data_IF_609052647927
#
_entry.id   IF_609052647927
#
_cell.length_a   1.000
_cell.length_b   1.000
_cell.length_c   1.000
_cell.angle_alpha   90.00
_cell.angle_beta   90.00
_cell.angle_gamma   90.00
#
_symmetry.space_group_name_H-M   'P 1'
#
loop_
_entity.id
_entity.type
_entity.pdbx_description
1 polymer ?
#
# COMPACT_ATOMS: atom_id res chain seq x y z
N UNK A 1 -1.30 -9.80 2.29
CA UNK A 1 -2.42 -9.57 2.81
C UNK A 1 -2.68 -8.17 2.91
N UNK A 2 -3.75 -7.94 2.42
CA UNK A 2 -4.17 -6.34 1.88
C UNK A 2 -4.83 -6.21 3.37
N UNK A 3 -4.96 -5.12 3.99
CA UNK A 3 -5.61 -4.59 5.08
C UNK A 3 -6.50 -3.45 5.10
N UNK A 4 -6.47 -2.39 3.70
CA UNK A 4 -7.15 -1.09 3.43
C UNK A 4 -8.53 -1.62 3.63
N UNK A 5 -8.87 -0.53 4.12
CA UNK A 5 -10.89 -0.75 3.81
C UNK A 5 -11.24 -1.24 2.26
N UNK A 6 -10.59 -0.87 1.48
CA UNK A 6 -11.12 -1.62 -0.18
C UNK A 6 -9.86 -2.40 -0.27
N UNK A 7 -8.88 -3.18 0.22
CA UNK A 7 -7.62 -3.70 0.17
C UNK A 7 -8.65 -5.18 0.21
N UNK A 8 -9.51 -5.87 0.44
CA UNK A 8 -10.05 -7.00 0.56
C UNK A 8 -10.22 -7.90 -0.64
N UNK A 9 -9.59 -8.75 -1.13
CA UNK A 9 -10.15 -9.58 -2.32
C UNK A 9 -11.13 -10.62 -1.89
N UNK A 10 -12.44 -10.40 -3.01
CA UNK A 10 -13.42 -11.53 -2.34
C UNK A 10 -13.79 -12.88 -2.08
N UNK A 11 -12.82 -13.20 -2.47
CA UNK A 11 -12.61 -15.06 -2.00
C UNK A 11 -11.06 -15.24 -0.87
N UNK A 12 -10.43 -13.98 -0.51
CA UNK A 12 -9.25 -14.42 -0.10
C UNK A 12 -9.06 -13.88 1.26
N UNK A 13 -9.94 -14.82 2.15
CA UNK A 13 -9.93 -13.89 3.50
C UNK A 13 -8.55 -14.14 4.47
N UNK A 14 -8.21 -13.18 5.46
CA UNK A 14 -7.06 -13.46 5.91
C UNK A 14 -7.25 -14.28 7.02
N UNK A 15 -5.85 -15.03 6.95
CA UNK A 15 -5.57 -16.56 7.83
C UNK A 15 -5.58 -16.06 9.44
N UNK A 16 -5.72 -16.87 10.21
CA UNK A 16 -5.31 -16.66 11.70
C UNK A 16 -3.91 -16.20 11.82
N UNK A 17 -3.56 -15.14 13.02
CA UNK A 17 -2.38 -14.68 13.10
C UNK A 17 -1.32 -15.98 13.02
N UNK A 18 -1.42 -16.98 13.92
CA UNK A 18 -0.47 -17.89 14.17
C UNK A 18 -0.09 -18.08 12.62
N UNK A 19 -0.67 -18.56 11.67
CA UNK A 19 -0.70 -19.29 10.30
C UNK A 19 0.28 -17.95 9.41
N UNK A 20 -0.31 -17.15 9.56
CA UNK A 20 0.70 -15.87 9.21
C UNK A 20 2.00 -15.96 9.66
N UNK A 21 2.35 -15.99 10.65
CA UNK A 21 3.50 -15.96 11.35
C UNK A 21 4.38 -17.00 11.29
N UNK A 22 3.10 -18.01 11.32
CA UNK A 22 4.35 -19.29 10.80
C UNK A 22 4.77 -19.20 9.32
N UNK A 23 3.94 -18.68 8.17
CA UNK A 23 4.14 -18.77 7.13
C UNK A 23 5.71 -17.12 6.57
N UNK A 24 5.25 -16.31 7.26
CA UNK A 24 6.28 -15.01 7.18
C UNK A 24 7.46 -15.58 7.80
N UNK A 25 7.61 -16.74 9.14
CA UNK A 25 8.93 -17.58 9.38
C UNK A 25 9.56 -18.21 8.14
N UNK A 26 8.93 -18.80 7.63
CA UNK A 26 9.42 -19.43 6.85
C UNK A 26 9.56 -19.44 5.11
N UNK A 27 9.14 -17.61 4.72
CA UNK A 27 9.48 -17.32 3.98
C UNK A 27 10.87 -16.63 3.80
N UNK A 28 11.30 -15.52 5.12
CA UNK A 28 12.22 -15.36 5.74
C UNK A 28 13.76 -16.59 5.87
N UNK A 29 12.95 -17.52 5.92
CA UNK A 29 14.31 -18.46 6.12
C UNK A 29 14.74 -18.91 5.40
N UNK A 30 13.36 -18.73 3.54
CA UNK A 30 14.39 -19.01 2.56
C UNK A 30 15.52 -17.50 1.82
N UNK A 31 15.92 -16.79 2.26
CA UNK A 31 15.95 -15.61 2.34
C UNK A 31 17.75 -16.04 2.52
N UNK A 32 18.38 -15.35 1.06
CA UNK A 32 19.83 -15.18 0.99
C UNK A 32 20.19 -14.48 2.07
N UNK A 33 21.17 -14.51 3.15
CA UNK A 33 21.07 -13.33 4.14
C UNK A 33 22.10 -12.91 3.79
N UNK A 34 23.44 -12.71 2.42
CA UNK A 34 24.12 -11.67 1.69
C UNK A 34 23.38 -11.26 0.66
N UNK A 35 22.04 -11.11 0.60
CA UNK A 35 21.76 -10.23 0.10
C UNK A 35 20.34 -9.33 0.52
N UNK A 36 20.13 -7.62 -0.04
CA UNK A 36 19.14 -6.93 0.44
C UNK A 36 17.75 -7.53 0.29
N UNK A 37 17.29 -7.18 1.39
CA UNK A 37 15.73 -7.78 1.65
C UNK A 37 15.05 -6.39 1.33
N UNK A 38 14.20 -6.30 0.59
CA UNK A 38 13.13 -5.00 0.46
C UNK A 38 11.84 -5.56 0.70
N UNK A 39 11.52 -4.81 2.03
CA UNK A 39 10.16 -4.72 2.75
C UNK A 39 9.49 -3.72 2.52
N UNK A 40 7.90 -3.78 2.56
CA UNK A 40 6.76 -2.27 2.21
C UNK A 40 6.76 -1.76 3.61
N UNK A 41 6.92 -0.92 3.49
CA UNK A 41 6.54 0.31 4.88
C UNK A 41 5.52 0.55 5.41
N UNK A 42 4.66 -0.50 5.58
CA UNK A 42 3.51 -0.40 5.71
C UNK A 42 3.17 -0.04 7.81
N UNK A 43 2.44 -0.05 7.98
CA UNK A 43 1.73 0.06 9.29
C UNK A 43 2.26 -1.17 9.90
N UNK A 44 2.29 -1.81 11.23
CA UNK A 44 2.21 -3.35 12.01
C UNK A 44 1.19 -3.67 11.85
N UNK A 45 -0.08 -2.93 11.30
CA UNK A 45 -1.49 -3.21 11.34
C UNK A 45 -1.96 -4.03 10.23
N UNK A 46 -2.10 -5.42 9.65
CA UNK A 46 -2.39 -5.25 8.40
C UNK A 46 -4.16 -6.29 8.50
N UNK A 47 -4.97 -5.56 8.32
CA UNK A 47 -6.38 -5.49 8.65
C UNK A 47 -6.43 -6.05 9.96
N UNK A 48 -7.00 -7.55 10.35
CA UNK A 48 -6.81 -8.17 11.18
C UNK A 48 -5.35 -8.35 11.49
N UNK A 49 -4.33 -8.74 11.08
CA UNK A 49 -2.98 -9.13 11.03
C UNK A 49 -2.11 -7.98 11.96
N UNK A 50 -1.13 -8.32 12.76
CA UNK A 50 -0.36 -8.00 13.08
C UNK A 50 1.42 -8.72 12.29
N UNK A 51 1.90 -7.81 12.38
CA UNK A 51 3.55 -8.16 11.72
C UNK A 51 3.97 -8.15 13.25
N UNK A 52 5.24 -8.91 13.40
CA UNK A 52 5.76 -9.63 14.45
C UNK A 52 6.61 -8.62 15.12
N UNK A 53 6.82 -7.53 16.41
CA UNK A 53 7.41 -6.42 16.90
C UNK A 53 8.84 -7.34 16.59
N UNK A 54 9.50 -7.93 16.27
CA UNK A 54 10.78 -8.15 15.98
C UNK A 54 11.19 -8.06 14.75
N UNK A 55 9.99 -8.52 13.85
CA UNK A 55 10.36 -7.70 12.42
C UNK A 55 10.19 -6.15 12.08
N UNK A 56 9.11 -5.67 12.97
CA UNK A 56 8.95 -4.24 12.86
C UNK A 56 10.11 -3.51 13.32
N UNK A 57 10.85 -4.03 14.71
CA UNK A 57 11.82 -3.19 15.13
C UNK A 57 13.02 -3.51 14.03
N UNK A 58 12.95 -4.41 13.28
CA UNK A 58 14.44 -4.81 12.14
C UNK A 58 14.24 -3.70 11.13
N UNK A 59 12.55 -3.75 10.95
CA UNK A 59 12.36 -2.57 9.59
C UNK A 59 12.05 -0.98 10.17
N UNK A 60 12.49 -0.43 11.31
CA UNK A 60 12.71 0.39 11.83
C UNK A 60 13.76 1.09 11.83
N UNK A 61 14.51 0.16 11.94
CA UNK A 61 16.09 0.29 12.12
C UNK A 61 17.17 0.26 10.74
N UNK A 62 16.58 0.02 9.69
CA UNK A 62 16.73 -0.74 8.12
C UNK A 62 16.53 0.96 7.90
N UNK A 63 17.53 1.01 6.49
CA UNK A 63 17.20 2.12 5.78
C UNK A 63 16.33 2.44 5.18
N UNK A 64 15.61 3.43 4.38
CA UNK A 64 14.19 3.55 3.78
C UNK A 64 14.66 4.03 2.23
N UNK A 65 13.75 3.58 1.55
CA UNK A 65 13.96 4.02 0.07
C UNK A 65 12.42 4.33 0.06
N UNK A 66 11.98 5.50 -0.58
CA UNK A 66 10.87 5.84 -1.00
C UNK A 66 10.57 5.97 -2.78
N UNK A 67 9.08 4.82 -2.77
CA UNK A 67 9.04 4.77 -4.58
C UNK A 67 7.93 6.11 -4.66
N UNK A 68 8.76 6.87 -6.06
CA UNK A 68 8.01 8.08 -6.03
C UNK A 68 7.00 7.48 -7.72
N UNK A 69 5.80 8.22 -8.03
CA UNK A 69 4.89 8.06 -9.06
C UNK A 69 4.14 9.19 -9.18
N UNK A 70 3.86 9.59 -10.08
CA UNK A 70 2.54 10.56 -10.56
C UNK A 70 1.53 10.25 -10.28
N UNK A 71 0.42 11.02 -10.16
CA UNK A 71 -1.54 10.49 -9.35
C UNK A 71 -1.51 10.18 -10.83
N UNK A 72 -1.71 9.87 -11.87
CA UNK A 72 -2.04 9.22 -12.97
C UNK A 72 -1.74 8.64 -13.39
N UNK A 73 -0.36 7.59 -12.98
CA UNK A 73 -0.02 6.48 -13.18
C UNK A 73 -0.50 5.50 -11.47
N UNK A 74 -0.91 6.27 -10.83
CA UNK A 74 -1.40 5.40 -9.56
C UNK A 74 -3.06 5.19 -9.89
N UNK A 75 -3.39 6.09 -10.29
CA UNK A 75 -4.97 6.38 -10.52
C UNK A 75 -5.03 5.13 -11.59
N UNK A 76 -4.23 4.92 -12.77
CA UNK A 76 -4.62 3.93 -13.81
C UNK A 76 -4.09 2.31 -13.06
N UNK A 77 -3.19 2.54 -12.14
CA UNK A 77 -2.63 1.46 -11.70
C UNK A 77 -3.76 0.71 -11.02
N UNK A 78 -4.27 1.53 -10.02
CA UNK A 78 -5.47 1.32 -9.02
C UNK A 78 -7.16 0.72 -9.49
N UNK A 79 -7.07 1.71 -10.75
CA UNK A 79 -8.26 1.22 -11.43
C UNK A 79 -8.18 -0.29 -11.91
N UNK A 80 -7.42 -0.37 -12.69
CA UNK A 80 -7.08 -2.20 -12.90
C UNK A 80 -6.65 -2.99 -11.96
N UNK A 81 -6.06 -3.03 -10.73
CA UNK A 81 -6.02 -3.53 -9.94
C UNK A 81 -7.65 -4.24 -8.88
N UNK A 82 -8.24 -2.76 -8.77
CA UNK A 82 -9.69 -3.13 -8.10
C UNK A 82 -10.52 -3.02 -9.12
N UNK A 83 -10.49 -3.56 -10.02
CA UNK A 83 -11.83 -3.83 -11.31
C UNK A 83 -12.82 -4.82 -10.70
N UNK A 84 -13.09 -5.00 -10.06
CA UNK A 84 -13.70 -6.25 -9.10
C UNK A 84 -15.06 -5.26 -8.21
N UNK A 85 -14.20 -3.89 -7.78
CA UNK A 85 -15.11 -3.15 -6.62
C UNK A 85 -16.23 -2.09 -8.42
N UNK A 86 -15.70 -1.75 -9.24
CA UNK A 86 -15.99 -1.26 -10.42
C UNK A 86 -17.41 -2.11 -10.90
N UNK A 87 -17.06 -3.35 -10.63
CA UNK A 87 -18.53 -4.32 -11.04
C UNK A 87 -19.72 -4.44 -10.18
N UNK A 88 -19.06 -4.28 -8.53
CA UNK A 88 -20.07 -4.40 -7.52
C UNK A 88 -20.06 -3.54 -6.29
N UNK A 89 -20.84 -2.22 -7.18
CA UNK A 89 -21.03 -0.97 -6.14
C UNK A 89 -21.56 -1.19 -5.11
N UNK A 90 -22.36 -2.07 -4.75
CA UNK A 90 -22.95 -1.97 -2.98
C UNK A 90 -22.13 -2.30 -2.18
N UNK A 91 -21.38 -3.24 -2.64
CA UNK A 91 -19.81 -3.38 -2.03
C UNK A 91 -19.16 -2.16 -1.49
N UNK A 92 -18.76 -1.36 -2.74
CA UNK A 92 -17.93 -0.47 -2.75
C UNK A 92 -18.69 0.38 -1.86
N UNK A 93 -20.06 1.30 -1.79
CA UNK A 93 -20.71 2.00 -0.81
C UNK A 93 -20.79 1.67 0.53
N UNK A 94 -20.52 0.21 0.69
CA UNK A 94 -20.42 -0.30 2.39
C UNK A 94 -19.55 0.05 2.99
N UNK A 95 -18.36 0.22 1.96
CA UNK A 95 -16.76 0.01 2.51
C UNK A 95 -16.34 1.16 2.61
N UNK A 96 -17.15 2.44 1.85
CA UNK A 96 -17.18 3.93 1.57
C UNK A 96 -17.80 4.18 2.72
N UNK A 97 -18.48 4.07 3.67
CA UNK A 97 -19.67 4.45 4.83
C UNK A 97 -19.01 3.87 6.22
N UNK A 98 -17.88 3.00 6.20
CA UNK A 98 -17.06 2.81 7.27
C UNK A 98 -15.95 3.98 7.54
N UNK A 99 -15.75 4.23 6.12
CA UNK A 99 -15.17 5.75 6.30
C UNK A 99 -15.91 7.28 6.98
N UNK A 100 -17.52 7.20 7.49
CA UNK A 100 -17.81 8.46 7.58
C UNK A 100 -17.26 8.75 9.22
N UNK A 101 -17.32 8.24 10.05
CA UNK A 101 -16.48 8.71 11.09
C UNK A 101 -15.36 9.81 10.63
N UNK A 102 -14.62 9.56 9.75
CA UNK A 102 -13.11 9.77 9.80
C UNK A 102 -13.76 11.41 9.12
N UNK A 103 -14.70 11.26 7.23
CA UNK A 103 -14.69 12.41 6.54
C UNK A 103 -15.59 12.95 6.80
N UNK A 104 -17.06 12.25 7.55
CA UNK A 104 -18.15 13.18 7.61
C UNK A 104 -19.11 12.52 6.61
N UNK A 105 -20.49 12.99 6.83
CA UNK A 105 -21.02 12.36 6.02
C UNK A 105 -21.38 13.09 4.04
N UNK A 106 -20.90 14.55 4.10
CA UNK A 106 -21.08 15.09 3.03
C UNK A 106 -19.89 14.54 1.75
N UNK A 107 -18.77 13.91 2.63
CA UNK A 107 -17.52 13.89 1.73
C UNK A 107 -17.60 12.27 1.25
N UNK A 108 -18.56 11.34 1.93
CA UNK A 108 -18.72 10.45 1.54
C UNK A 108 -19.76 9.98 0.77
N UNK A 109 -20.88 10.98 0.68
CA UNK A 109 -21.66 11.32 -0.41
C UNK A 109 -21.50 11.88 -1.77
N UNK A 110 -20.16 12.80 -1.63
CA UNK A 110 -19.64 13.47 -3.01
C UNK A 110 -18.44 11.81 -3.94
N UNK A 111 -18.40 10.95 -2.82
CA UNK A 111 -17.37 9.99 -3.03
C UNK A 111 -18.40 9.03 -3.76
N UNK A 112 -19.16 8.60 -3.22
CA UNK A 112 -20.43 7.66 -3.85
C UNK A 112 -21.10 8.21 -5.43
N UNK A 113 -21.42 9.85 -5.34
CA UNK A 113 -21.68 10.41 -6.37
C UNK A 113 -20.91 10.07 -7.57
N UNK A 114 -19.55 10.33 -7.62
CA UNK A 114 -18.77 10.32 -8.59
C UNK A 114 -18.34 9.11 -8.62
N UNK A 115 -18.91 7.66 -8.03
CA UNK A 115 -18.66 6.40 -8.42
C UNK A 115 -19.77 6.23 -8.76
N UNK A 116 -21.66 6.67 -8.44
CA UNK A 116 -22.35 6.72 -9.18
C UNK A 116 -22.31 6.77 -10.87
N UNK A 117 -21.75 8.12 -10.95
CA UNK A 117 -21.78 8.49 -11.95
C UNK A 117 -20.39 7.80 -13.36
N UNK A 118 -19.69 6.91 -12.77
CA UNK A 118 -18.94 6.20 -13.41
C UNK A 118 -17.76 7.32 -13.91
N UNK A 119 -17.64 8.03 -12.95
CA UNK A 119 -16.18 9.04 -12.95
C UNK A 119 -15.08 8.23 -12.04
N UNK A 120 -14.99 7.42 -12.42
CA UNK A 120 -13.84 6.50 -11.88
C UNK A 120 -12.37 7.12 -11.38
N UNK A 121 -11.30 7.50 -12.44
CA UNK A 121 -10.11 8.39 -12.61
C UNK A 121 -10.87 9.27 -11.34
N UNK A 122 -11.85 10.36 -11.55
CA UNK A 122 -11.75 11.45 -10.25
C UNK A 122 -11.92 10.94 -9.01
N UNK A 123 -12.82 9.57 -8.93
CA UNK A 123 -13.03 9.20 -7.78
C UNK A 123 -11.92 8.71 -6.96
N UNK A 124 -10.95 8.01 -7.69
CA UNK A 124 -9.88 7.54 -7.20
C UNK A 124 -8.73 8.12 -7.12
N UNK A 125 -8.84 9.57 -7.99
CA UNK A 125 -8.00 10.43 -7.30
C UNK A 125 -7.86 11.40 -6.19
N UNK A 126 -9.50 11.38 -5.75
CA UNK A 126 -9.62 12.02 -4.81
C UNK A 126 -9.55 11.30 -3.22
N UNK A 127 -9.93 10.27 -3.70
CA UNK A 127 -9.92 8.72 -2.76
C UNK A 127 -8.39 8.78 -2.02
N UNK A 128 -7.34 9.23 -3.25
CA UNK A 128 -6.04 8.78 -2.94
C UNK A 128 -5.62 10.54 -2.21
N UNK A 129 -5.94 11.62 -2.81
CA UNK A 129 -5.55 12.25 -2.01
C UNK A 129 -5.75 13.02 -0.97
N UNK A 130 -7.24 12.79 -0.27
CA UNK A 130 -8.41 13.53 0.67
C UNK A 130 -7.93 11.43 2.02
N UNK A 131 -7.68 10.93 1.74
CA UNK A 131 -7.60 9.64 2.56
C UNK A 131 -6.38 9.00 2.61
N UNK A 132 -6.01 8.09 1.60
CA UNK A 132 -5.01 7.82 1.49
C UNK A 132 -3.10 8.27 1.77
N UNK A 133 -3.33 9.27 0.95
CA UNK A 133 -1.78 9.86 1.19
C UNK A 133 -1.66 10.91 2.27
N UNK A 134 -2.61 11.45 3.08
CA UNK A 134 -2.64 11.88 4.59
C UNK A 134 -2.46 10.58 5.65
N UNK A 135 -3.01 9.68 5.06
CA UNK A 135 -2.96 8.62 6.04
C UNK A 135 -1.42 7.73 6.27
N UNK A 136 -0.96 7.72 5.00
CA UNK A 136 0.16 7.11 5.02
C UNK A 136 1.43 8.06 5.10
N UNK A 137 1.42 9.03 5.12
CA UNK A 137 2.50 10.10 5.22
C UNK A 137 2.22 10.14 6.63
N UNK A 138 1.59 10.07 7.99
CA UNK A 138 1.51 10.45 8.90
C UNK A 138 1.82 9.11 9.47
N UNK A 139 1.41 7.85 9.41
CA UNK A 139 1.84 6.60 9.29
C UNK A 139 3.54 6.16 9.23
N UNK A 140 4.11 7.07 8.05
CA UNK A 140 5.53 6.35 7.49
C UNK A 140 6.47 7.29 8.38
N UNK A 141 6.01 8.05 8.25
CA UNK A 141 6.95 9.75 9.09
C UNK A 141 6.84 9.11 10.74
N UNK A 142 5.94 8.98 11.63
CA UNK A 142 5.64 8.49 12.78
C UNK A 142 6.20 6.80 13.04
N UNK A 143 6.47 6.07 11.76
CA UNK A 143 7.02 4.82 11.95
C UNK A 143 8.83 4.57 12.05
N UNK A 144 8.98 5.26 10.83
CA UNK A 144 10.33 5.42 10.33
C UNK A 144 11.18 6.73 10.42
N UNK A 145 11.92 6.87 11.36
CA UNK A 145 13.09 8.07 11.50
C UNK A 145 13.53 8.17 10.42
N UNK A 146 14.22 7.13 9.99
CA UNK A 146 14.83 7.36 8.63
C UNK A 146 14.76 8.01 7.30
N UNK A 147 13.72 7.89 7.10
CA UNK A 147 12.72 8.41 6.05
C UNK A 147 12.78 9.75 5.12
N UNK A 148 13.56 10.49 6.56
CA UNK A 148 13.75 12.14 6.20
C UNK A 148 14.84 11.64 5.14
N UNK A 149 15.94 10.66 5.14
CA UNK A 149 17.39 10.73 4.57
C UNK A 149 17.11 9.42 3.63
N UNK A 150 15.67 8.84 3.34
CA UNK A 150 15.31 8.08 2.30
C UNK A 150 16.01 8.57 1.16
N UNK A 151 16.49 7.52 -0.05
CA UNK A 151 16.91 7.83 -1.19
C UNK A 151 15.23 7.43 -2.55
N UNK A 152 15.23 8.43 -3.12
CA UNK A 152 13.69 8.47 -4.25
C UNK A 152 13.92 7.35 -5.08
N UNK A 153 13.20 6.86 -5.10
CA UNK A 153 13.14 6.11 -6.73
C UNK A 153 12.32 6.41 -7.66
N UNK A 154 11.72 6.61 -8.76
CA UNK A 154 10.96 7.14 -9.58
C UNK A 154 10.29 5.75 -9.75
N UNK A 155 9.19 5.42 -10.20
CA UNK A 155 8.54 4.64 -10.91
C UNK A 155 7.74 5.82 -12.29
N UNK A 156 7.59 5.42 -13.50
CA UNK A 156 7.72 6.78 -14.68
C UNK A 156 6.47 6.14 -15.45
N UNK A 157 5.72 5.35 -15.02
CA UNK A 157 4.90 4.90 -15.92
C UNK A 157 4.32 3.44 -14.94
N UNK A 158 2.54 3.06 -15.36
CA UNK A 158 2.18 2.47 -15.48
C UNK A 158 2.18 0.59 -15.74
N UNK A 159 3.61 0.90 -16.88
CA UNK A 159 3.86 -0.71 -17.69
C UNK A 159 5.01 -1.22 -16.82
N UNK A 160 4.98 -2.42 -17.30
CA UNK A 160 6.13 -3.27 -16.04
C UNK A 160 7.78 -2.84 -16.70
N UNK A 161 7.88 -2.27 -17.86
CA UNK A 161 8.71 -1.96 -18.10
C UNK A 161 9.91 -0.91 -17.22
N UNK A 162 8.77 -0.01 -16.63
CA UNK A 162 8.73 1.18 -15.86
C UNK A 162 9.04 0.75 -14.19
N UNK A 163 8.38 -0.63 -13.93
CA UNK A 163 8.90 -1.19 -12.80
C UNK A 163 10.30 -1.73 -13.26
N UNK A 164 10.48 -2.63 -13.81
CA UNK A 164 11.76 -2.76 -13.79
C UNK A 164 13.03 -2.11 -13.85
N UNK A 165 12.75 -1.00 -14.20
CA UNK A 165 13.55 -0.04 -14.31
C UNK A 165 13.74 0.22 -12.61
N UNK A 166 12.75 0.63 -12.15
CA UNK A 166 13.11 1.28 -10.75
C UNK A 166 13.36 -0.04 -9.70
N UNK A 167 13.03 -0.92 -9.90
CA UNK A 167 13.46 -2.51 -9.22
C UNK A 167 15.35 -2.73 -9.34
N UNK A 168 15.80 -2.13 -10.71
CA UNK A 168 17.38 -2.15 -11.19
C UNK A 168 17.78 -1.10 -10.17
N UNK A 169 16.87 0.11 -10.38
CA UNK A 169 17.73 1.17 -9.73
C UNK A 169 17.83 1.18 -8.60
N UNK A 170 16.97 0.23 -7.61
CA UNK A 170 16.88 -0.45 -6.14
C UNK A 170 18.16 -1.38 -5.70
N UNK A 171 17.98 -2.03 -6.78
CA UNK A 171 19.40 -3.21 -6.82
C UNK A 171 20.94 -2.58 -6.82
N UNK A 172 20.72 -1.55 -7.50
CA UNK A 172 22.06 -0.80 -7.64
C UNK A 172 22.68 0.27 -6.20
N UNK A 173 21.71 0.48 -5.57
CA UNK A 173 21.27 1.53 -4.52
C UNK A 173 21.65 0.61 -3.06
N UNK A 174 21.15 -0.68 -3.17
CA UNK A 174 21.55 -1.52 -2.43
C UNK A 174 22.91 -1.89 -2.19
N UNK A 175 23.25 -2.33 -3.89
CA UNK A 175 25.16 -2.69 -3.83
C UNK A 175 25.89 -1.98 -3.42
N UNK A 176 25.63 -0.36 -3.66
CA UNK A 176 26.70 0.74 -3.37
C UNK A 176 26.81 0.80 -1.73
N UNK A 177 26.11 0.30 -1.22
CA UNK A 177 25.86 0.14 0.26
C UNK A 177 26.45 -1.02 1.45
N UNK A 178 26.73 -1.80 0.67
CA UNK A 178 27.21 -3.05 0.97
C UNK A 178 28.96 -3.18 1.29
#
# INVERSE_FOLDING_TARGET
HRGSVLGGLPDAPQPSQKWFESQLLHELQKLDRARPVFVEGESKKIGQLQVPEALMACMRASRCVLLETDLETRVTLLLDEYRHFLADRATLEAQLDCLTALHGRERIAEWKSLAAAGRWREFVARLLAEHYDPAYNRSSTRNYAKLAEAQSVRVRGPEDAAFDEAARSLGEAAAACS
#
